data_IF_604424126283
#
_entry.id   IF_604424126283
#
_cell.length_a   1.000
_cell.length_b   1.000
_cell.length_c   1.000
_cell.angle_alpha   90.00
_cell.angle_beta   90.00
_cell.angle_gamma   90.00
#
_symmetry.space_group_name_H-M   'P 1'
#
loop_
_entity.id
_entity.type
_entity.pdbx_description
1 polymer ?
#
# COMPACT_ATOMS: atom_id res chain seq x y z
N UNK A 1 75.40 30.95 19.84
CA UNK A 1 73.96 29.46 20.37
C UNK A 1 72.89 30.86 20.41
N UNK A 2 72.20 31.03 19.54
CA UNK A 2 71.10 31.93 19.64
C UNK A 2 69.58 30.82 19.86
N UNK A 3 69.18 30.98 20.32
CA UNK A 3 67.68 30.40 20.96
C UNK A 3 66.61 30.62 20.22
N UNK A 4 65.72 29.46 20.04
CA UNK A 4 64.62 29.21 18.98
C UNK A 4 63.83 29.89 19.92
N UNK A 5 62.79 30.99 18.91
CA UNK A 5 61.74 31.73 19.30
C UNK A 5 60.86 31.58 18.16
N UNK A 6 59.54 31.10 18.76
CA UNK A 6 58.15 31.81 17.84
C UNK A 6 57.42 30.17 17.65
N UNK A 7 57.20 29.44 18.00
CA UNK A 7 56.14 27.72 18.33
C UNK A 7 54.91 28.43 18.31
N UNK A 8 54.05 29.59 18.09
CA UNK A 8 52.65 29.70 18.50
C UNK A 8 51.96 30.32 17.52
N UNK A 9 52.50 30.62 16.41
CA UNK A 9 51.44 30.98 15.05
C UNK A 9 50.80 29.82 14.66
N UNK A 10 51.10 28.81 14.50
CA UNK A 10 51.19 27.15 13.66
C UNK A 10 50.09 26.42 14.46
N UNK A 11 49.72 26.56 15.83
CA UNK A 11 48.90 26.41 16.86
C UNK A 11 47.71 26.84 16.58
N UNK A 12 47.54 28.24 16.74
CA UNK A 12 46.20 28.94 16.47
C UNK A 12 45.68 28.74 14.99
N UNK A 13 46.16 28.71 14.22
CA UNK A 13 45.71 28.86 12.51
C UNK A 13 45.13 27.42 12.87
N UNK A 14 45.82 26.28 13.23
CA UNK A 14 45.22 24.62 13.63
C UNK A 14 43.64 24.74 14.14
N UNK A 15 43.74 25.02 14.98
CA UNK A 15 42.75 25.25 16.37
C UNK A 15 41.93 26.47 15.83
N UNK A 16 41.43 27.47 14.64
CA UNK A 16 40.65 28.02 13.70
C UNK A 16 40.19 27.26 13.19
N UNK A 17 40.88 26.81 12.14
CA UNK A 17 40.72 26.37 11.04
C UNK A 17 39.87 24.76 11.49
N UNK A 18 40.09 24.41 12.40
CA UNK A 18 39.34 22.81 12.88
C UNK A 18 38.17 23.59 13.38
N UNK A 19 37.78 24.59 13.97
CA UNK A 19 37.23 24.82 14.96
C UNK A 19 35.80 25.95 13.57
N UNK A 20 36.36 26.00 12.73
CA UNK A 20 35.28 26.63 11.64
C UNK A 20 35.03 25.44 10.61
N UNK A 21 36.10 24.41 10.28
CA UNK A 21 35.48 23.29 10.17
C UNK A 21 34.68 22.75 10.46
N UNK A 22 34.66 22.56 11.60
CA UNK A 22 33.57 21.77 12.45
C UNK A 22 32.23 22.59 12.30
N UNK A 23 32.23 23.77 12.65
CA UNK A 23 30.69 24.00 12.15
C UNK A 23 30.15 24.45 10.58
N UNK A 24 31.36 24.12 9.71
CA UNK A 24 30.92 24.30 8.47
C UNK A 24 30.00 22.79 8.21
N UNK A 25 30.86 21.90 9.17
CA UNK A 25 29.70 20.31 8.78
C UNK A 25 29.20 20.40 9.53
N UNK A 26 28.70 20.84 11.28
CA UNK A 26 27.67 20.91 11.73
C UNK A 26 26.39 21.70 11.17
N UNK A 27 27.02 23.19 10.28
CA UNK A 27 25.67 23.53 9.34
C UNK A 27 25.09 23.07 8.22
N UNK A 28 25.82 22.16 7.20
CA UNK A 28 25.95 21.61 6.12
C UNK A 28 24.82 20.75 7.06
N UNK A 29 25.08 19.57 8.09
CA UNK A 29 24.30 18.58 8.72
C UNK A 29 22.99 19.07 9.05
N UNK A 30 22.86 20.21 9.54
CA UNK A 30 21.37 20.82 9.81
C UNK A 30 20.92 21.51 8.35
N UNK A 31 21.16 21.71 7.07
CA UNK A 31 20.68 21.92 6.07
C UNK A 31 20.14 20.40 5.48
N UNK A 32 21.01 19.67 5.87
CA UNK A 32 20.60 17.66 5.46
C UNK A 32 19.50 17.39 6.53
N UNK A 33 19.64 17.94 8.03
CA UNK A 33 18.05 17.56 8.61
C UNK A 33 17.07 17.85 8.71
N UNK A 34 16.66 19.02 8.28
CA UNK A 34 15.30 20.05 8.16
C UNK A 34 15.01 19.24 6.54
N UNK A 35 15.85 19.32 5.82
CA UNK A 35 15.40 18.40 4.32
C UNK A 35 15.58 17.15 4.44
N UNK A 36 16.50 16.23 4.80
CA UNK A 36 15.93 14.80 5.22
C UNK A 36 15.25 14.49 5.95
N UNK A 37 14.64 15.23 6.95
CA UNK A 37 13.37 14.71 7.72
C UNK A 37 12.14 14.84 7.05
N UNK A 38 12.45 16.47 6.14
CA UNK A 38 11.03 16.72 4.99
C UNK A 38 10.94 15.11 4.21
N UNK A 39 11.92 14.69 3.45
CA UNK A 39 12.18 13.71 2.08
C UNK A 39 12.12 12.47 2.75
N UNK A 40 12.48 12.30 4.44
CA UNK A 40 12.05 10.91 5.00
C UNK A 40 10.96 10.80 5.52
N UNK A 41 9.79 12.05 6.07
CA UNK A 41 8.27 11.75 6.02
C UNK A 41 7.65 11.95 4.76
N UNK A 42 7.89 12.83 3.74
CA UNK A 42 7.74 12.61 2.28
C UNK A 42 7.08 11.03 1.92
N UNK A 43 8.48 10.70 2.02
CA UNK A 43 9.02 9.03 1.68
C UNK A 43 8.09 8.35 2.18
N UNK A 44 7.50 8.76 4.29
CA UNK A 44 6.87 7.35 4.30
C UNK A 44 5.11 8.20 3.84
N UNK A 45 5.17 9.18 3.88
CA UNK A 45 3.73 9.33 3.62
C UNK A 45 3.30 9.09 2.02
N UNK A 46 4.37 8.77 1.01
CA UNK A 46 4.20 7.90 -0.44
C UNK A 46 4.01 6.87 -0.27
N UNK A 47 5.17 6.04 0.62
CA UNK A 47 4.40 4.67 0.51
C UNK A 47 3.17 4.05 1.16
N UNK A 48 3.19 4.85 2.33
CA UNK A 48 1.93 4.76 2.72
C UNK A 48 0.47 4.64 1.98
N UNK A 49 0.54 5.77 1.26
CA UNK A 49 -0.55 6.07 0.16
C UNK A 49 -0.84 5.24 -0.82
N UNK A 50 0.41 4.90 -1.69
CA UNK A 50 0.61 3.72 -2.30
C UNK A 50 0.16 2.60 -2.31
N UNK A 51 0.13 2.10 -0.96
CA UNK A 51 -0.06 0.84 0.09
C UNK A 51 -1.28 0.94 0.02
N UNK A 52 -1.52 1.67 0.52
CA UNK A 52 -3.33 2.10 1.19
C UNK A 52 -4.03 2.37 -0.37
N UNK A 53 -3.43 2.87 -1.41
CA UNK A 53 -4.47 2.72 -2.69
C UNK A 53 -4.23 1.64 -3.43
N UNK A 54 -2.83 0.40 -3.36
CA UNK A 54 -2.72 -0.65 -3.95
C UNK A 54 -4.04 -1.90 -3.45
N UNK A 55 -3.99 -1.88 -1.74
CA UNK A 55 -4.99 -2.17 -1.46
C UNK A 55 -6.24 -2.36 -1.41
N UNK A 56 -6.69 -0.92 -1.17
CA UNK A 56 -8.09 0.24 -1.75
C UNK A 56 -8.57 -0.63 -3.22
N UNK A 57 -7.81 -0.51 -4.46
CA UNK A 57 -7.86 -0.67 -5.81
C UNK A 57 -7.87 -2.48 -5.72
N UNK A 58 -7.24 -2.90 -4.87
CA UNK A 58 -7.39 -4.63 -5.13
C UNK A 58 -9.31 -5.40 -4.37
N UNK A 59 -9.27 -4.55 -3.36
CA UNK A 59 -10.21 -4.79 -2.85
C UNK A 59 -11.54 -4.18 -3.70
N UNK A 60 -11.65 -2.93 -4.21
CA UNK A 60 -12.31 -2.56 -5.06
C UNK A 60 -12.90 -3.44 -6.41
N UNK A 61 -11.84 -3.61 -6.91
CA UNK A 61 -11.75 -4.94 -8.37
C UNK A 61 -12.39 -6.16 -7.88
N UNK A 62 -11.93 -6.56 -6.78
CA UNK A 62 -12.40 -8.09 -6.29
C UNK A 62 -13.99 -7.95 -6.06
N UNK A 63 -14.39 -7.48 -4.93
CA UNK A 63 -15.89 -7.10 -4.95
C UNK A 63 -17.02 -6.88 -6.20
N UNK A 64 -16.18 -5.71 -6.97
CA UNK A 64 -17.08 -5.22 -7.88
C UNK A 64 -16.82 -6.65 -9.43
N UNK A 65 -15.84 -7.26 -9.56
CA UNK A 65 -16.19 -8.43 -10.20
C UNK A 65 -17.14 -9.02 -10.25
N UNK A 66 -17.90 -9.50 -9.15
CA UNK A 66 -19.33 -10.49 -8.89
C UNK A 66 -20.23 -9.65 -9.28
N UNK A 67 -20.75 -8.43 -9.16
CA UNK A 67 -21.72 -7.58 -9.43
C UNK A 67 -21.23 -7.26 -10.74
N UNK A 68 -20.55 -6.70 -11.57
CA UNK A 68 -20.61 -6.38 -12.84
C UNK A 68 -20.88 -7.51 -13.44
N UNK A 69 -20.33 -9.20 -12.98
CA UNK A 69 -20.58 -10.04 -13.84
C UNK A 69 -22.07 -10.48 -14.44
N UNK A 70 -22.70 -10.45 -13.05
CA UNK A 70 -24.25 -10.50 -12.95
C UNK A 70 -24.91 -9.92 -13.88
N UNK A 71 -24.28 -8.29 -13.31
CA UNK A 71 -24.79 -7.04 -14.40
C UNK A 71 -25.19 -7.58 -16.08
N UNK A 72 -23.55 -7.66 -16.32
CA UNK A 72 -23.19 -8.02 -17.68
C UNK A 72 -24.46 -9.39 -18.41
N UNK A 73 -24.74 -10.46 -17.51
CA UNK A 73 -25.13 -11.26 -18.08
C UNK A 73 -26.87 -10.88 -18.12
N UNK A 74 -27.24 -10.14 -16.78
CA UNK A 74 -28.69 -9.43 -17.18
C UNK A 74 -28.73 -8.53 -18.54
N UNK A 75 -28.20 -8.25 -18.81
CA UNK A 75 -27.97 -7.30 -20.31
C UNK A 75 -27.75 -8.53 -21.21
N UNK A 76 -26.76 -9.73 -21.52
CA UNK A 76 -26.93 -10.49 -22.16
C UNK A 76 -28.20 -11.06 -22.20
N UNK A 77 -29.01 -11.58 -21.24
CA UNK A 77 -30.12 -12.00 -21.65
C UNK A 77 -30.04 -13.68 -21.38
N UNK A 78 -28.83 -13.76 -20.51
CA UNK A 78 -28.38 -15.11 -20.21
C UNK A 78 -29.76 -16.15 -19.36
N UNK A 79 -30.29 -17.48 -19.93
CA UNK A 79 -31.02 -18.39 -19.16
C UNK A 79 -30.79 -19.33 -19.43
N UNK A 80 -29.99 -19.14 -18.74
CA UNK A 80 -28.95 -20.18 -17.57
C UNK A 80 -29.92 -20.12 -16.46
N UNK A 81 -30.53 -21.25 -16.07
CA UNK A 81 -30.84 -21.50 -14.64
C UNK A 81 -29.97 -21.70 -13.29
N UNK A 82 -28.96 -21.95 -13.84
CA UNK A 82 -27.98 -22.36 -12.58
C UNK A 82 -27.29 -20.63 -12.24
N UNK A 83 -26.84 -19.86 -13.39
CA UNK A 83 -26.63 -18.67 -13.45
C UNK A 83 -27.47 -17.97 -12.39
N UNK A 84 -28.98 -17.86 -12.68
CA UNK A 84 -30.20 -16.81 -12.42
C UNK A 84 -30.03 -17.18 -10.95
N UNK A 85 -30.21 -18.71 -10.68
CA UNK A 85 -30.15 -19.23 -8.93
C UNK A 85 -28.91 -18.48 -8.25
N UNK A 86 -27.42 -18.33 -8.64
CA UNK A 86 -26.54 -17.58 -7.95
C UNK A 86 -26.53 -16.35 -7.96
N UNK A 87 -27.13 -15.60 -9.08
CA UNK A 87 -27.47 -14.26 -9.21
C UNK A 87 -28.41 -14.06 -7.81
N UNK A 88 -29.21 -14.78 -7.33
CA UNK A 88 -30.42 -14.65 -6.33
C UNK A 88 -29.58 -14.62 -4.86
N UNK A 89 -28.38 -15.89 -5.18
CA UNK A 89 -27.81 -15.93 -3.99
C UNK A 89 -27.13 -14.46 -3.69
N UNK A 90 -26.65 -14.34 -4.47
CA UNK A 90 -25.38 -13.29 -4.65
C UNK A 90 -26.46 -11.90 -3.79
N UNK A 91 -27.25 -11.47 -4.66
CA UNK A 91 -28.24 -10.82 -3.81
C UNK A 91 -28.75 -10.66 -2.38
N UNK A 92 -29.01 -12.40 -2.04
CA UNK A 92 -28.81 -12.57 -0.42
C UNK A 92 -27.88 -12.07 -0.02
N UNK A 93 -27.09 -12.62 0.15
CA UNK A 93 -25.57 -11.95 0.56
C UNK A 93 -25.46 -10.42 1.10
N UNK A 94 -26.27 -9.66 0.88
CA UNK A 94 -26.08 -8.27 0.83
C UNK A 94 -24.67 -7.79 0.82
N UNK A 95 -23.80 -7.85 0.19
CA UNK A 95 -22.79 -7.53 0.16
C UNK A 95 -22.71 -5.92 -0.01
N UNK A 96 -21.93 -5.35 1.56
CA UNK A 96 -21.77 -3.96 1.05
C UNK A 96 -21.02 -3.46 -0.15
N UNK A 97 -21.60 -2.22 -0.38
CA UNK A 97 -20.60 -1.89 -2.07
C UNK A 97 -19.00 -1.59 -1.50
N UNK A 98 -18.13 -1.78 -2.56
CA UNK A 98 -17.18 -1.91 -2.50
C UNK A 98 -16.34 -0.50 -2.46
N UNK A 99 -17.14 0.47 -2.31
CA UNK A 99 -17.03 1.60 -1.45
C UNK A 99 -17.33 2.18 -0.46
N UNK A 100 -17.97 1.31 0.64
CA UNK A 100 -17.91 0.84 1.94
C UNK A 100 -17.10 0.84 2.81
N UNK A 101 -17.49 2.04 3.78
CA UNK A 101 -15.86 2.07 5.09
C UNK A 101 -15.78 0.93 5.86
N UNK A 102 -16.75 -0.23 5.64
CA UNK A 102 -16.96 -1.50 6.27
C UNK A 102 -15.43 -2.19 5.88
N UNK A 103 -15.28 -2.12 4.76
CA UNK A 103 -14.30 -2.68 3.62
C UNK A 103 -12.88 -2.18 3.87
N UNK A 104 -12.66 -1.11 4.73
CA UNK A 104 -11.38 -0.15 5.26
C UNK A 104 -11.16 -0.43 6.25
N UNK A 105 -9.83 -1.61 6.66
CA UNK A 105 -9.25 -2.16 7.82
C UNK A 105 -8.72 -0.79 8.02
N UNK A 106 -7.78 0.05 7.68
CA UNK A 106 -7.77 0.73 8.18
C UNK A 106 -8.10 1.65 8.95
N UNK A 107 -9.26 1.88 9.01
CA UNK A 107 -10.25 2.66 10.06
C UNK A 107 -9.91 2.31 11.24
N UNK A 108 -10.57 1.05 11.94
CA UNK A 108 -9.97 0.02 12.93
C UNK A 108 -8.71 -0.05 13.19
N UNK A 109 -7.71 0.08 12.62
CA UNK A 109 -6.38 -0.23 13.48
C UNK A 109 -5.31 0.67 13.09
N UNK A 110 -5.67 2.27 13.01
CA UNK A 110 -5.24 3.30 13.04
C UNK A 110 -3.86 3.10 14.08
N UNK A 111 -3.37 2.40 14.94
CA UNK A 111 -2.65 2.26 15.59
C UNK A 111 -1.36 1.51 15.51
N UNK A 112 -1.75 0.68 14.77
CA UNK A 112 -0.74 -0.75 13.74
C UNK A 112 0.09 -0.30 12.93
N UNK A 113 1.04 -0.71 12.91
CA UNK A 113 2.39 -0.99 11.56
C UNK A 113 1.28 -1.13 10.22
N UNK A 114 1.83 -0.36 9.28
CA UNK A 114 1.24 -0.58 7.67
C UNK A 114 1.53 -1.63 7.24
N UNK A 115 2.27 -2.40 7.48
CA UNK A 115 2.41 -3.80 6.90
C UNK A 115 1.14 -5.13 7.44
N UNK A 116 1.04 -4.71 9.05
CA UNK A 116 0.09 -5.56 9.72
C UNK A 116 -0.94 -5.00 9.21
N UNK A 117 -1.79 -4.29 9.20
CA UNK A 117 -2.92 -3.33 8.25
C UNK A 117 -2.80 -3.92 6.86
N UNK A 118 -1.98 -3.74 6.06
CA UNK A 118 -2.32 -4.54 4.91
C UNK A 118 -2.46 -5.93 4.74
N UNK A 119 -1.68 -6.66 5.87
CA UNK A 119 -1.89 -7.95 5.73
C UNK A 119 -3.20 -8.47 5.93
N UNK A 120 -3.89 -7.81 7.31
CA UNK A 120 -5.43 -7.97 8.01
C UNK A 120 -6.58 -7.38 6.68
N UNK A 121 -6.01 -6.45 5.93
CA UNK A 121 -7.23 -6.29 4.76
C UNK A 121 -6.79 -7.48 3.63
N UNK A 122 -5.48 -7.71 3.58
CA UNK A 122 -5.41 -9.06 2.66
C UNK A 122 -6.45 -10.15 3.10
N UNK A 123 -6.07 -10.74 4.24
CA UNK A 123 -7.26 -11.59 5.10
C UNK A 123 -8.49 -11.06 4.70
N UNK A 124 -9.24 -10.05 4.95
CA UNK A 124 -10.06 -9.86 4.82
C UNK A 124 -11.14 -10.30 3.91
N UNK A 125 -9.99 -9.64 2.30
CA UNK A 125 -10.56 -9.58 1.49
C UNK A 125 -10.85 -11.25 0.87
N UNK A 126 -9.18 -11.87 1.01
CA UNK A 126 -9.57 -13.22 1.01
C UNK A 126 -10.65 -13.86 1.92
N UNK A 127 -10.94 -13.66 3.04
CA UNK A 127 -12.36 -14.47 3.50
C UNK A 127 -13.42 -13.87 2.77
N UNK A 128 -13.39 -12.75 2.70
CA UNK A 128 -15.21 -12.48 1.44
C UNK A 128 -14.88 -13.19 0.51
N UNK A 129 -14.16 -13.36 -0.06
CA UNK A 129 -13.50 -14.33 -1.87
C UNK A 129 -14.06 -15.40 -1.33
N UNK A 130 -13.53 -16.14 -0.22
CA UNK A 130 -13.84 -17.52 -0.04
C UNK A 130 -15.42 -18.04 0.44
N UNK A 131 -16.18 -16.64 1.03
CA UNK A 131 -17.11 -16.73 1.16
C UNK A 131 -18.43 -16.97 0.51
N UNK A 132 -17.71 -16.40 -0.63
CA UNK A 132 -18.27 -15.47 -2.44
C UNK A 132 -18.27 -17.12 -2.71
N UNK A 133 -17.02 -17.56 -2.78
CA UNK A 133 -16.78 -18.69 -3.47
C UNK A 133 -17.75 -20.09 -3.24
N UNK A 134 -17.29 -20.16 -1.84
CA UNK A 134 -18.68 -21.12 -1.21
C UNK A 134 -19.79 -20.85 -1.53
N UNK A 135 -20.33 -19.69 -1.52
CA UNK A 135 -21.53 -19.45 -2.12
C UNK A 135 -22.00 -19.49 -3.32
N UNK A 136 -21.24 -18.88 -4.16
CA UNK A 136 -21.30 -19.09 -5.62
C UNK A 136 -20.15 -19.57 -6.71
N UNK A 137 -20.00 -21.00 -6.66
CA UNK A 137 -19.10 -21.68 -7.14
C UNK A 137 -18.71 -21.82 -8.49
N UNK A 138 -20.21 -21.80 -8.85
CA UNK A 138 -19.81 -21.14 -10.54
C UNK A 138 -19.47 -20.25 -10.98
N UNK A 139 -19.65 -18.92 -10.81
CA UNK A 139 -19.09 -18.20 -10.76
C UNK A 139 -17.71 -18.12 -10.43
N UNK A 140 -17.22 -18.22 -8.71
CA UNK A 140 -16.16 -17.94 -8.96
C UNK A 140 -15.34 -19.10 -9.58
N UNK A 141 -15.39 -20.01 -9.96
CA UNK A 141 -14.46 -21.10 -10.72
C UNK A 141 -14.56 -20.62 -12.58
N UNK A 142 -15.18 -19.79 -12.36
CA UNK A 142 -15.16 -18.73 -13.86
C UNK A 142 -13.81 -18.02 -13.59
N UNK A 143 -13.46 -17.38 -12.29
CA UNK A 143 -12.48 -16.03 -12.04
C UNK A 143 -11.12 -16.94 -12.23
N UNK A 144 -11.28 -17.68 -11.38
CA UNK A 144 -10.03 -19.18 -10.95
C UNK A 144 -9.42 -20.13 -12.67
N UNK A 145 -10.75 -19.80 -13.60
CA UNK A 145 -10.05 -20.69 -14.66
C UNK A 145 -9.49 -20.14 -15.96
N UNK A 146 -9.65 -18.83 -15.74
CA UNK A 146 -8.64 -17.93 -16.81
C UNK A 146 -7.05 -18.06 -16.60
N UNK A 147 -6.73 -18.54 -15.41
CA UNK A 147 -5.35 -18.37 -15.33
C UNK A 147 -4.59 -19.52 -16.17
N UNK A 148 -4.98 -20.31 -16.71
CA UNK A 148 -4.20 -21.70 -17.32
C UNK A 148 -4.31 -21.84 -18.89
N UNK A 149 -4.71 -20.89 -19.69
CA UNK A 149 -4.35 -20.55 -21.11
C UNK A 149 -3.38 -19.37 -21.70
N UNK A 150 -2.58 -19.26 -21.94
CA UNK A 150 -1.74 -18.58 -22.73
C UNK A 150 -0.45 -18.80 -22.76
N UNK A 151 -0.28 -19.95 -23.55
CA UNK A 151 1.03 -20.26 -23.97
C UNK A 151 1.01 -19.67 -25.29
N UNK A 152 1.44 -18.76 -25.56
CA UNK A 152 2.59 -18.28 -26.77
C UNK A 152 3.09 -18.63 -27.39
N UNK A 153 2.81 -19.25 -28.52
CA UNK A 153 4.19 -20.06 -29.44
C UNK A 153 4.15 -19.36 -30.20
#
# INVERSE_FOLDING_TARGET
>A
MSQAAVSDEETDFKVVSSTNYQRVQDKVGKISYADGVADGREQVFQTSFDQGYADGLHVGLDLTKFGSFFDTLAAAGTRDDQLLKEKEVYKGLNLPKATDKQHFKYLDHQNEPLDVVSAKQGTYTDDLLDECAASLPITANLFISRGSSVNLV
#
